data_IF_815731558178
#
_entry.id   IF_815731558178
#
_cell.length_a   1.000
_cell.length_b   1.000
_cell.length_c   1.000
_cell.angle_alpha   90.00
_cell.angle_beta   90.00
_cell.angle_gamma   90.00
#
_symmetry.space_group_name_H-M   'P 1'
#
loop_
_entity.id
_entity.type
_entity.pdbx_description
1 polymer ?
#
# COMPACT_ATOMS: atom_id res chain seq x y z
N UNK A 1 -24.24 -67.01 -0.44
CA UNK A 1 -23.23 -65.96 -1.10
C UNK A 1 -23.57 -64.48 -1.45
N UNK A 2 -23.54 -63.92 -0.59
CA UNK A 2 -23.74 -62.09 -0.84
C UNK A 2 -23.35 -61.18 0.20
N UNK A 3 -21.94 -61.76 0.68
CA UNK A 3 -21.44 -60.79 1.61
C UNK A 3 -20.33 -60.32 1.33
N UNK A 4 -19.58 -60.22 0.45
CA UNK A 4 -18.24 -59.68 0.10
C UNK A 4 -18.16 -58.15 -0.80
N UNK A 5 -19.63 -57.88 -1.13
CA UNK A 5 -19.92 -56.72 -1.64
C UNK A 5 -20.10 -55.47 -0.99
N UNK A 6 -20.42 -55.67 0.54
CA UNK A 6 -20.66 -54.50 1.23
C UNK A 6 -19.27 -53.66 1.87
N UNK A 7 -18.43 -54.91 1.91
CA UNK A 7 -17.08 -54.49 1.92
C UNK A 7 -16.92 -53.60 1.42
N UNK A 8 -16.72 -53.70 0.08
CA UNK A 8 -15.88 -52.86 -1.09
C UNK A 8 -16.66 -51.72 -0.95
N UNK A 9 -17.82 -51.64 -0.69
CA UNK A 9 -18.86 -49.89 -0.83
C UNK A 9 -18.54 -49.24 0.87
N UNK A 10 -18.11 -49.84 1.37
CA UNK A 10 -17.64 -49.24 3.08
C UNK A 10 -16.50 -48.13 2.57
N UNK A 11 -14.98 -49.23 2.12
CA UNK A 11 -13.97 -48.88 2.16
C UNK A 11 -13.41 -48.01 0.79
N UNK A 12 -14.48 -47.89 -0.41
CA UNK A 12 -14.63 -46.43 -0.95
C UNK A 12 -14.85 -45.39 -0.22
N UNK A 13 -15.79 -45.51 0.90
CA UNK A 13 -16.56 -43.95 1.52
C UNK A 13 -15.50 -43.35 2.30
N UNK A 14 -14.29 -44.13 2.72
CA UNK A 14 -13.68 -43.59 3.38
C UNK A 14 -12.31 -42.90 3.27
N UNK A 15 -12.44 -43.04 2.03
CA UNK A 15 -11.27 -42.24 1.18
C UNK A 15 -11.21 -40.83 0.91
N UNK A 16 -12.71 -40.37 0.98
CA UNK A 16 -13.08 -38.63 0.77
C UNK A 16 -12.66 -37.70 2.57
N UNK A 17 -11.87 -38.58 2.55
CA UNK A 17 -11.63 -37.76 3.78
C UNK A 17 -11.31 -36.43 3.35
N UNK A 18 -11.44 -35.16 3.16
CA UNK A 18 -11.71 -33.49 3.12
C UNK A 18 -9.95 -33.92 3.59
N UNK A 19 -9.00 -33.76 2.43
CA UNK A 19 -7.77 -33.13 2.66
C UNK A 19 -8.50 -30.93 3.01
N UNK A 20 -8.65 -30.96 4.21
CA UNK A 20 -9.13 -29.78 4.31
C UNK A 20 -7.57 -29.49 4.52
N UNK A 21 -6.80 -28.75 3.41
CA UNK A 21 -5.71 -28.05 3.33
C UNK A 21 -6.04 -26.88 4.32
N UNK A 22 -5.28 -27.06 5.24
CA UNK A 22 -5.22 -26.00 6.50
C UNK A 22 -4.18 -25.01 5.62
N UNK A 23 -4.48 -24.09 5.18
CA UNK A 23 -3.56 -23.07 4.37
C UNK A 23 -2.66 -22.89 5.65
N UNK A 24 -1.31 -22.97 5.52
CA UNK A 24 -0.28 -22.67 6.84
C UNK A 24 -0.34 -20.83 5.81
N UNK A 25 -1.09 -20.11 7.52
CA UNK A 25 -0.85 -18.90 7.07
C UNK A 25 0.50 -18.64 6.63
N UNK A 26 0.40 -17.57 6.20
CA UNK A 26 2.06 -16.80 5.36
C UNK A 26 2.20 -16.47 6.19
N UNK A 27 3.77 -16.05 6.25
CA UNK A 27 4.33 -14.66 7.21
C UNK A 27 5.56 -13.49 6.11
N UNK A 28 4.84 -12.33 6.32
CA UNK A 28 5.92 -10.93 5.65
C UNK A 28 6.99 -10.71 7.09
N UNK A 29 7.96 -10.72 6.40
CA UNK A 29 8.75 -10.30 7.23
C UNK A 29 10.38 -9.05 7.25
N UNK A 30 10.64 -8.35 7.78
CA UNK A 30 11.72 -7.49 8.08
C UNK A 30 12.99 -8.63 8.19
N UNK A 31 13.52 -8.91 7.58
CA UNK A 31 15.03 -9.51 7.42
C UNK A 31 16.41 -8.33 7.15
N UNK A 32 17.06 -9.35 7.52
CA UNK A 32 18.85 -8.45 6.84
C UNK A 32 18.74 -8.51 6.02
N UNK A 33 18.88 -6.93 5.57
CA UNK A 33 19.02 -6.35 4.27
C UNK A 33 18.12 -6.96 3.24
N UNK A 34 17.12 -7.82 3.41
CA UNK A 34 15.43 -8.41 2.63
C UNK A 34 14.17 -8.34 3.37
N UNK A 35 13.63 -8.00 2.53
CA UNK A 35 12.31 -8.90 3.27
C UNK A 35 12.24 -10.18 3.27
N UNK A 36 11.27 -11.24 4.24
CA UNK A 36 11.00 -12.23 4.06
C UNK A 36 9.87 -12.52 4.00
N UNK A 37 9.73 -13.31 2.58
CA UNK A 37 8.41 -14.02 2.40
C UNK A 37 8.53 -15.83 2.57
N UNK A 38 7.18 -15.99 4.24
CA UNK A 38 7.67 -17.53 4.57
C UNK A 38 9.00 -18.03 4.84
N UNK A 39 9.61 -16.67 5.31
CA UNK A 39 11.52 -16.97 5.54
C UNK A 39 12.12 -17.16 4.44
N UNK A 40 11.94 -16.72 3.60
CA UNK A 40 12.70 -16.52 2.47
C UNK A 40 12.59 -15.35 1.81
N UNK A 41 13.79 -15.21 0.92
CA UNK A 41 14.24 -13.60 0.76
C UNK A 41 13.35 -13.20 -0.53
N UNK A 42 12.72 -11.87 -0.59
CA UNK A 42 11.31 -11.71 -1.47
C UNK A 42 11.72 -10.12 -1.91
N UNK A 43 11.64 -9.80 -2.97
CA UNK A 43 12.09 -8.15 -3.47
C UNK A 43 9.97 -7.84 -3.74
N UNK A 44 10.03 -7.17 -3.15
CA UNK A 44 8.27 -6.41 -3.51
C UNK A 44 8.40 -5.67 -4.89
N UNK A 45 7.58 -6.09 -5.50
CA UNK A 45 7.48 -5.23 -7.13
C UNK A 45 6.16 -4.76 -7.28
N UNK A 46 5.78 -3.83 -6.28
CA UNK A 46 4.54 -3.11 -6.29
C UNK A 46 4.07 -2.15 -7.43
N UNK A 47 3.01 -2.19 -7.97
CA UNK A 47 2.49 -1.13 -8.76
C UNK A 47 1.32 -0.62 -7.90
N UNK A 48 1.07 1.02 -7.97
CA UNK A 48 0.24 1.67 -7.05
C UNK A 48 -1.35 1.80 -8.01
N UNK A 49 -2.43 1.27 -7.64
CA UNK A 49 -4.14 1.69 -8.30
C UNK A 49 -4.61 1.94 -7.14
N UNK A 50 -5.03 3.31 -7.90
CA UNK A 50 -6.50 3.89 -7.09
C UNK A 50 -7.42 3.27 -7.36
N UNK A 51 -7.71 2.37 -6.48
CA UNK A 51 -9.28 2.17 -7.21
C UNK A 51 -10.66 2.82 -6.75
N UNK A 52 -10.70 3.98 -6.30
CA UNK A 52 -11.36 4.95 -6.52
C UNK A 52 -11.58 5.28 -7.91
N UNK A 53 -10.56 5.60 -8.40
CA UNK A 53 -10.28 6.21 -10.30
C UNK A 53 -10.57 5.13 -11.28
N UNK A 54 -10.58 3.46 -10.61
CA UNK A 54 -11.17 2.84 -11.62
C UNK A 54 -12.50 2.59 -11.26
N UNK A 55 -13.51 2.35 -12.20
CA UNK A 55 -14.93 1.46 -12.01
C UNK A 55 -14.52 0.10 -11.53
N UNK A 56 -15.46 -0.71 -10.89
CA UNK A 56 -14.98 -1.62 -10.19
C UNK A 56 -15.40 -2.99 -11.23
N UNK A 57 -15.90 -2.57 -12.32
CA UNK A 57 -15.81 -3.52 -13.41
C UNK A 57 -14.45 -3.84 -13.87
N UNK A 58 -13.79 -2.99 -13.54
CA UNK A 58 -12.59 -2.94 -14.06
C UNK A 58 -11.09 -3.20 -12.97
N UNK A 59 -11.84 -3.52 -12.15
CA UNK A 59 -10.29 -3.90 -11.40
C UNK A 59 -9.57 -5.06 -11.72
N UNK A 60 -10.30 -6.39 -11.86
CA UNK A 60 -9.24 -7.47 -11.98
C UNK A 60 -8.82 -7.07 -13.20
N UNK A 61 -8.61 -6.94 -14.19
CA UNK A 61 -8.15 -6.31 -15.49
C UNK A 61 -7.20 -5.70 -15.07
N UNK A 62 -7.18 -4.43 -14.36
CA UNK A 62 -5.40 -3.95 -14.03
C UNK A 62 -4.99 -4.73 -13.20
N UNK A 63 -5.45 -5.28 -12.22
CA UNK A 63 -4.85 -6.27 -11.32
C UNK A 63 -3.90 -7.18 -12.15
N UNK A 64 -4.16 -7.96 -13.04
CA UNK A 64 -4.09 -8.92 -14.44
C UNK A 64 -3.22 -8.12 -14.92
N UNK A 65 -3.05 -7.21 -15.10
CA UNK A 65 -1.89 -5.91 -15.98
C UNK A 65 -0.85 -5.47 -15.61
N UNK A 66 -1.05 -5.32 -14.31
CA UNK A 66 0.66 -4.87 -13.06
C UNK A 66 0.77 -6.45 -13.22
N UNK A 67 -0.34 -8.22 -12.99
CA UNK A 67 0.53 -9.04 -12.91
C UNK A 67 1.17 -9.20 -14.08
N UNK A 68 0.68 -9.28 -15.61
CA UNK A 68 1.58 -9.06 -16.87
C UNK A 68 2.70 -8.50 -16.73
N UNK A 69 2.69 -6.95 -16.04
CA UNK A 69 3.79 -6.23 -16.20
C UNK A 69 5.16 -7.11 -15.25
N UNK A 70 4.68 -8.26 -14.43
CA UNK A 70 5.81 -8.83 -13.71
C UNK A 70 5.69 -8.18 -12.06
N UNK A 71 4.66 -7.70 -11.57
CA UNK A 71 4.91 -7.18 -10.51
C UNK A 71 3.88 -8.09 -9.67
N UNK A 72 3.97 -8.39 -8.26
CA UNK A 72 4.16 -9.03 -7.37
C UNK A 72 2.91 -8.84 -6.26
N UNK A 73 2.76 -7.40 -6.18
CA UNK A 73 2.00 -6.76 -5.17
C UNK A 73 1.79 -5.19 -5.58
N UNK A 74 -0.10 -5.39 -5.24
CA UNK A 74 -0.91 -3.80 -5.63
C UNK A 74 -0.37 -3.08 -4.41
N UNK A 75 -0.48 -1.76 -4.47
CA UNK A 75 0.08 -0.68 -3.53
C UNK A 75 -1.56 0.14 -3.81
N UNK A 76 -1.86 0.37 -2.85
CA UNK A 76 -3.11 1.33 -2.45
C UNK A 76 -3.61 2.41 -1.55
N UNK A 77 -4.15 3.30 -1.50
CA UNK A 77 -4.15 3.94 -1.06
C UNK A 77 -6.06 4.27 -0.19
N UNK A 78 -5.86 4.71 1.13
CA UNK A 78 -7.45 4.55 1.67
C UNK A 78 -7.93 6.40 1.15
N UNK A 79 -8.54 6.83 0.49
CA UNK A 79 -9.28 8.13 0.55
C UNK A 79 -10.23 8.51 1.49
N UNK A 80 -10.01 9.11 2.89
CA UNK A 80 -10.74 9.37 3.69
C UNK A 80 -12.20 9.68 3.44
N UNK A 81 -11.80 11.14 2.57
CA UNK A 81 -12.75 11.53 2.06
C UNK A 81 -13.58 10.98 1.45
N UNK A 82 -13.42 9.91 0.36
CA UNK A 82 -14.19 9.13 -0.39
C UNK A 82 -15.28 8.39 0.72
N UNK A 83 -14.78 7.91 1.56
CA UNK A 83 -15.53 6.50 2.20
C UNK A 83 -15.79 7.01 3.64
N UNK A 84 -16.28 8.28 4.02
CA UNK A 84 -15.97 9.46 5.01
C UNK A 84 -17.01 11.13 4.16
N UNK A 85 -17.91 10.94 3.14
CA UNK A 85 -18.20 12.25 2.66
C UNK A 85 -18.93 12.90 3.57
N UNK A 86 -19.47 12.46 4.36
CA UNK A 86 -20.50 13.68 5.11
C UNK A 86 -19.63 12.89 7.03
N UNK A 87 -19.49 13.44 7.94
CA UNK A 87 -19.01 13.21 9.12
C UNK A 87 -19.97 12.18 9.81
N UNK A 88 -19.25 11.05 10.52
CA UNK A 88 -20.04 10.01 10.96
C UNK A 88 -20.97 9.21 9.82
N UNK A 89 -20.48 9.29 8.75
CA UNK A 89 -20.95 8.69 7.84
C UNK A 89 -20.44 8.07 7.23
N UNK A 90 -20.06 6.44 7.18
CA UNK A 90 -18.86 5.90 6.49
C UNK A 90 -19.33 4.88 5.47
N UNK A 91 -18.65 4.94 4.89
CA UNK A 91 -19.42 3.99 3.10
C UNK A 91 -18.30 3.13 2.47
N UNK A 92 -18.48 1.68 2.48
CA UNK A 92 -17.48 0.47 2.32
C UNK A 92 -18.18 -0.40 0.98
N UNK A 93 -19.11 0.06 0.46
CA UNK A 93 -19.41 -0.71 -0.63
C UNK A 93 -19.74 -0.35 -1.88
N UNK A 94 -20.00 -1.78 -2.80
CA UNK A 94 -19.71 -1.07 -3.98
C UNK A 94 -18.42 -0.80 -5.10
N UNK A 95 -18.25 0.44 -5.59
CA UNK A 95 -17.32 1.01 -6.14
C UNK A 95 -16.36 1.80 -4.65
N UNK A 96 -16.58 1.29 -3.30
CA UNK A 96 -15.91 2.36 -2.07
C UNK A 96 -15.29 0.72 -1.10
N UNK A 97 -15.39 -0.59 -1.96
CA UNK A 97 -15.70 -1.76 -1.23
C UNK A 97 -14.15 -2.19 -1.71
N UNK A 98 -13.42 -1.24 -0.22
CA UNK A 98 -11.73 -1.47 -0.12
C UNK A 98 -11.23 -3.26 -0.22
N UNK A 99 -12.18 -3.58 0.56
CA UNK A 99 -11.92 -5.22 1.03
C UNK A 99 -12.21 -6.40 0.06
N UNK A 100 -13.22 -6.03 -0.91
CA UNK A 100 -13.51 -6.50 -2.27
C UNK A 100 -12.35 -6.85 -3.37
N UNK A 101 -11.62 -5.31 -3.20
CA UNK A 101 -10.58 -5.29 -3.60
C UNK A 101 -9.03 -5.54 -3.25
N UNK A 102 -8.92 -6.36 -2.13
CA UNK A 102 -7.87 -6.30 -1.50
C UNK A 102 -7.70 -8.16 -1.83
N UNK A 103 -8.77 -8.56 -1.81
CA UNK A 103 -9.22 -9.82 -2.37
C UNK A 103 -9.34 -10.28 -3.62
N UNK A 104 -9.41 -9.53 -4.41
CA UNK A 104 -9.52 -9.59 -5.62
C UNK A 104 -7.59 -9.81 -5.94
N UNK A 105 -7.15 -9.12 -5.30
CA UNK A 105 -5.67 -8.95 -5.70
C UNK A 105 -5.33 -10.29 -5.17
N UNK A 106 -5.92 -10.67 -4.01
CA UNK A 106 -5.29 -12.43 -3.83
C UNK A 106 -5.84 -13.12 -4.47
N UNK A 107 -6.86 -13.18 -4.91
CA UNK A 107 -7.26 -14.25 -6.27
C UNK A 107 -6.50 -14.22 -6.97
N UNK A 108 -5.78 -12.79 -7.58
CA UNK A 108 -4.97 -13.08 -8.49
C UNK A 108 -4.06 -12.94 -8.53
N UNK A 109 -3.40 -13.84 -7.05
CA UNK A 109 -2.21 -14.19 -6.72
C UNK A 109 -1.02 -13.14 -6.88
N UNK A 110 -1.56 -11.50 -5.83
CA UNK A 110 -1.04 -10.44 -5.60
C UNK A 110 -1.06 -10.44 -4.25
N UNK A 111 -0.31 -9.62 -3.58
CA UNK A 111 -0.19 -9.02 -2.30
C UNK A 111 -0.16 -7.85 -2.55
N UNK A 112 -0.48 -6.96 -0.89
CA UNK A 112 -1.34 -5.99 -1.03
C UNK A 112 -0.43 -4.77 0.09
N UNK A 113 0.17 -3.98 -0.43
CA UNK A 113 0.73 -2.56 0.52
C UNK A 113 -0.47 -1.59 0.60
N UNK A 114 -0.91 -1.54 1.72
CA UNK A 114 -1.69 -0.67 2.46
C UNK A 114 -1.38 0.77 2.84
N UNK A 115 -2.09 1.80 2.41
CA UNK A 115 -1.43 3.51 2.78
C UNK A 115 -2.76 4.05 3.33
N UNK A 116 -3.27 4.13 4.81
CA UNK A 116 -4.50 4.42 5.02
C UNK A 116 -4.17 6.22 5.57
N UNK A 117 -3.30 6.28 5.50
CA UNK A 117 -3.16 8.31 5.62
C UNK A 117 -3.18 8.19 7.13
N UNK A 118 -4.06 9.27 7.78
CA UNK A 118 -5.17 9.90 7.39
C UNK A 118 -4.66 10.67 6.22
N UNK A 119 -3.41 11.65 6.08
CA UNK A 119 -3.38 12.46 4.59
C UNK A 119 -2.55 11.42 3.77
N UNK A 120 -3.01 11.43 2.28
CA UNK A 120 -2.67 10.29 1.34
C UNK A 120 -1.63 11.06 0.62
N UNK A 121 -2.29 12.71 0.09
CA UNK A 121 -1.45 13.19 -1.23
C UNK A 121 -2.42 12.95 -2.39
N UNK A 122 -1.55 11.94 -3.25
CA UNK A 122 -2.20 11.38 -4.33
C UNK A 122 -2.68 12.28 -5.52
N UNK A 123 -2.25 13.25 -5.38
CA UNK A 123 -3.01 14.09 -6.48
C UNK A 123 -4.90 14.18 -5.86
N UNK A 124 -5.26 13.97 -5.11
CA UNK A 124 -6.31 14.07 -4.75
C UNK A 124 -6.50 14.94 -3.65
N UNK A 125 -8.12 15.82 -3.98
CA UNK A 125 -9.05 16.70 -3.18
C UNK A 125 -8.19 16.71 -2.16
N UNK A 126 -7.99 17.69 -1.00
CA UNK A 126 -6.89 18.12 -0.06
C UNK A 126 -6.44 17.04 0.47
N UNK A 127 -5.39 16.13 -0.35
CA UNK A 127 -4.97 15.00 -0.01
C UNK A 127 -5.39 13.76 0.80
N UNK A 128 -6.66 13.82 0.35
CA UNK A 128 -7.61 12.46 1.00
C UNK A 128 -8.24 13.13 2.16
N UNK A 129 -8.23 13.95 2.92
CA UNK A 129 -8.54 14.32 3.96
C UNK A 129 -10.12 14.83 3.87
N UNK A 130 -10.89 14.47 4.71
CA UNK A 130 -12.55 15.17 4.05
C UNK A 130 -13.01 16.96 4.48
N UNK A 131 -13.72 17.77 3.57
CA UNK A 131 -13.97 18.66 3.90
C UNK A 131 -14.50 19.59 4.86
N UNK A 132 -15.11 18.41 5.54
CA UNK A 132 -16.05 18.78 7.21
C UNK A 132 -15.27 19.11 8.07
N UNK A 133 -14.00 18.82 7.85
CA UNK A 133 -13.29 18.63 8.95
C UNK A 133 -12.73 20.91 9.43
N UNK A 134 -12.94 21.09 7.75
CA UNK A 134 -13.00 22.57 8.15
C UNK A 134 -14.48 23.59 8.44
N UNK A 135 -15.12 22.49 8.64
CA UNK A 135 -16.33 23.45 9.54
C UNK A 135 -15.62 23.89 10.96
N UNK A 136 -14.65 23.36 11.63
CA UNK A 136 -14.15 23.49 12.64
C UNK A 136 -13.33 24.72 12.65
N UNK A 137 -13.62 25.82 13.28
CA UNK A 137 -12.92 26.80 13.48
C UNK A 137 -11.11 26.70 13.94
N UNK A 138 -10.22 26.85 13.31
CA UNK A 138 -9.07 27.11 13.71
C UNK A 138 -8.75 25.61 14.01
N UNK A 139 -9.04 24.33 13.41
CA UNK A 139 -8.52 23.15 13.15
C UNK A 139 -7.00 23.20 12.64
N UNK A 140 -6.26 22.27 12.86
CA UNK A 140 -5.09 21.72 12.55
C UNK A 140 -5.24 20.56 11.67
N UNK A 141 -4.67 20.53 10.93
CA UNK A 141 -4.66 19.45 10.61
C UNK A 141 -3.39 19.18 10.06
N UNK A 142 -3.20 17.43 10.08
CA UNK A 142 -1.95 16.74 10.27
C UNK A 142 -0.77 17.89 11.32
N UNK A 143 -1.49 18.05 12.90
CA UNK A 143 -1.47 17.88 13.86
C UNK A 143 -2.01 17.65 15.27
N UNK A 144 -1.52 17.41 16.13
CA UNK A 144 -2.35 17.08 17.29
C UNK A 144 -3.18 18.20 17.62
N UNK A 145 -4.10 17.95 16.97
CA UNK A 145 -5.60 18.76 17.20
C UNK A 145 -6.10 17.61 17.72
N UNK A 146 -6.78 17.91 19.29
CA UNK A 146 -8.01 16.54 19.70
C UNK A 146 -8.96 16.49 18.89
N UNK A 147 -9.86 17.35 18.18
CA UNK A 147 -10.68 16.91 17.25
C UNK A 147 -10.21 16.27 16.00
N UNK A 148 -9.58 16.77 15.49
CA UNK A 148 -8.61 15.99 14.31
C UNK A 148 -8.28 14.59 14.72
N UNK A 149 -7.81 14.75 15.70
CA UNK A 149 -6.85 13.00 16.30
C UNK A 149 -7.95 12.58 16.73
N UNK A 150 -8.80 12.63 17.26
CA UNK A 150 -9.83 11.72 16.98
C UNK A 150 -11.00 11.47 16.31
N UNK A 151 -10.86 12.10 15.18
CA UNK A 151 -11.72 11.88 14.01
C UNK A 151 -10.70 10.96 13.14
N UNK A 152 -9.46 11.14 13.29
CA UNK A 152 -8.60 10.25 12.53
C UNK A 152 -8.96 9.01 13.26
N UNK A 153 -8.86 8.73 14.78
CA UNK A 153 -9.31 7.28 14.94
C UNK A 153 -10.32 7.02 14.50
N UNK A 154 -11.51 7.35 14.62
CA UNK A 154 -12.60 6.97 14.64
C UNK A 154 -12.51 6.45 13.15
N UNK A 155 -12.40 6.94 11.91
CA UNK A 155 -11.98 6.31 10.61
C UNK A 155 -10.88 5.57 10.24
N UNK A 156 -9.77 5.79 11.17
CA UNK A 156 -9.07 4.18 11.37
C UNK A 156 -9.22 3.12 11.56
N UNK A 157 -10.21 3.37 12.70
CA UNK A 157 -11.11 1.83 13.37
C UNK A 157 -12.20 1.17 12.17
N UNK A 158 -12.96 2.03 11.72
CA UNK A 158 -13.73 1.44 10.31
C UNK A 158 -12.84 1.20 9.42
N UNK A 159 -11.60 1.79 8.76
CA UNK A 159 -10.45 0.94 7.96
C UNK A 159 -10.30 -0.65 8.30
N UNK A 160 -10.25 -0.73 9.82
CA UNK A 160 -9.28 -1.60 10.37
C UNK A 160 -10.67 -2.45 10.26
N UNK A 161 -12.00 -2.41 10.46
CA UNK A 161 -12.97 -3.31 10.23
C UNK A 161 -13.31 -4.05 9.01
N UNK A 162 -12.77 -3.23 8.19
CA UNK A 162 -12.43 -3.87 6.25
C UNK A 162 -11.85 -4.98 5.99
N UNK A 163 -10.27 -4.11 6.70
CA UNK A 163 -9.02 -4.87 6.12
C UNK A 163 -8.16 -5.13 7.08
N UNK A 164 -7.88 -5.13 8.63
CA UNK A 164 -7.21 -6.05 9.71
C UNK A 164 -7.12 -7.48 9.75
N UNK A 165 -8.35 -7.90 9.26
CA UNK A 165 -8.45 -9.77 8.85
C UNK A 165 -7.86 -10.38 7.85
N UNK A 166 -7.55 -8.77 6.67
CA UNK A 166 -6.71 -9.34 5.21
C UNK A 166 -5.58 -9.48 5.59
N UNK A 167 -4.68 -9.51 6.93
CA UNK A 167 -3.33 -9.11 6.94
C UNK A 167 -2.60 -10.79 6.47
N UNK A 168 -1.81 -10.80 5.72
CA UNK A 168 -1.06 -12.32 5.56
C UNK A 168 -0.86 -13.21 6.93
N UNK A 169 -0.59 -12.32 7.79
CA UNK A 169 -0.60 -13.43 9.58
C UNK A 169 -2.02 -13.92 9.47
N UNK A 170 -3.18 -13.33 8.76
CA UNK A 170 -4.45 -14.06 8.70
C UNK A 170 -4.96 -14.74 7.82
N UNK A 171 -4.07 -15.09 7.16
CA UNK A 171 -4.28 -15.65 5.47
C UNK A 171 -4.76 -14.68 4.42
N UNK A 172 -4.93 -13.51 4.90
CA UNK A 172 -4.73 -12.50 3.74
C UNK A 172 -3.62 -12.52 2.84
N UNK A 173 -4.19 -11.24 2.39
CA UNK A 173 -2.30 -10.67 1.43
C UNK A 173 -2.04 -9.78 1.61
N UNK A 174 -2.57 -8.68 2.53
CA UNK A 174 -1.78 -7.23 2.89
C UNK A 174 -0.59 -8.05 3.64
N UNK A 175 0.79 -7.49 3.17
CA UNK A 175 2.12 -7.56 3.85
C UNK A 175 2.70 -6.25 4.67
N UNK A 176 1.82 -4.96 4.16
CA UNK A 176 2.62 -4.00 4.52
C UNK A 176 1.80 -2.98 4.80
N UNK A 177 1.84 -1.82 6.49
CA UNK A 177 0.81 -1.17 6.25
C UNK A 177 1.30 0.80 6.07
N UNK A 178 1.23 1.63 5.91
CA UNK A 178 1.90 3.14 6.01
C UNK A 178 1.51 3.34 7.15
N UNK A 179 2.22 3.96 7.57
CA UNK A 179 1.68 5.38 8.68
C UNK A 179 2.18 6.53 8.26
N UNK A 180 0.81 7.23 7.94
CA UNK A 180 0.69 8.78 7.30
C UNK A 180 1.76 8.91 5.87
N UNK A 181 1.95 10.01 5.33
CA UNK A 181 2.89 10.52 4.15
C UNK A 181 3.64 11.20 3.72
N UNK A 182 4.62 10.75 4.00
CA UNK A 182 5.80 12.21 3.32
C UNK A 182 5.97 13.17 4.46
N UNK A 183 5.24 12.73 5.81
CA UNK A 183 5.62 13.41 7.04
C UNK A 183 6.39 14.49 7.53
N UNK A 184 7.89 14.60 7.14
CA UNK A 184 9.03 15.01 7.41
C UNK A 184 8.90 16.08 5.88
N UNK A 185 8.52 16.00 5.32
CA UNK A 185 8.58 17.09 4.66
C UNK A 185 7.24 18.28 4.33
N UNK A 186 6.55 17.52 5.52
CA UNK A 186 5.47 18.63 5.83
C UNK A 186 5.48 19.07 7.13
N UNK A 187 6.23 18.35 8.09
CA UNK A 187 6.51 19.05 9.65
C UNK A 187 7.35 17.83 10.35
N UNK A 188 7.55 18.04 12.02
CA UNK A 188 9.21 17.64 12.58
C UNK A 188 7.93 17.20 13.88
N UNK A 189 6.47 17.01 14.00
CA UNK A 189 5.84 16.41 15.46
C UNK A 189 6.30 15.11 15.44
N UNK A 190 7.06 14.59 15.99
CA UNK A 190 7.24 13.22 16.17
C UNK A 190 5.74 12.44 16.87
N UNK A 191 5.57 13.07 18.08
CA UNK A 191 4.58 12.69 19.26
C UNK A 191 3.15 12.65 17.97
N UNK A 192 3.09 13.34 17.14
CA UNK A 192 1.87 12.97 16.08
C UNK A 192 2.22 12.15 15.51
N UNK A 193 3.42 11.89 15.00
CA UNK A 193 3.74 10.32 13.94
C UNK A 193 3.54 9.09 14.86
N UNK A 194 3.70 9.13 16.15
CA UNK A 194 3.76 7.84 16.97
C UNK A 194 1.99 8.15 17.45
N UNK A 195 1.79 8.76 17.64
CA UNK A 195 -0.12 8.60 17.16
C UNK A 195 -0.57 8.49 16.59
N UNK A 196 -0.07 8.32 15.58
CA UNK A 196 -0.84 7.84 14.16
C UNK A 196 -0.29 6.36 13.76
N UNK A 197 0.89 6.07 14.00
CA UNK A 197 1.11 4.66 14.30
C UNK A 197 0.41 4.25 15.33
N UNK A 198 0.17 3.84 16.93
CA UNK A 198 -0.81 3.51 17.75
C UNK A 198 -2.17 3.45 17.57
N UNK A 199 -2.40 4.11 16.81
CA UNK A 199 -4.11 4.61 15.94
C UNK A 199 -4.43 3.52 14.88
N UNK A 200 -3.47 3.63 13.96
CA UNK A 200 -3.03 2.05 13.09
C UNK A 200 -2.83 0.67 13.79
N UNK A 201 -2.16 1.02 14.57
CA UNK A 201 -1.88 -0.56 15.66
C UNK A 201 -3.61 -1.18 16.56
N UNK A 202 -3.88 -0.32 16.76
CA UNK A 202 -5.48 -0.16 17.80
C UNK A 202 -6.49 -0.49 16.14
N UNK A 203 -6.22 -0.23 15.27
CA UNK A 203 -7.32 -0.35 14.26
C UNK A 203 -7.26 -2.11 13.82
N UNK A 204 -6.38 -2.80 14.19
CA UNK A 204 -6.02 -4.23 14.39
C UNK A 204 -5.22 -4.44 13.66
N UNK A 205 -4.03 -3.51 13.18
CA UNK A 205 -3.04 -3.71 11.82
C UNK A 205 -1.88 -4.04 12.82
N UNK A 206 -1.83 -5.01 13.31
CA UNK A 206 -0.22 -5.51 14.40
C UNK A 206 0.14 -6.75 13.91
N UNK A 207 -0.27 -7.98 12.68
CA UNK A 207 0.30 -8.45 12.41
C UNK A 207 1.07 -8.92 10.86
N UNK A 208 1.51 -7.48 10.25
CA UNK A 208 2.58 -7.24 9.62
C UNK A 208 3.54 -5.83 9.60
N UNK A 209 4.68 -5.84 8.93
CA UNK A 209 5.04 -4.67 9.77
C UNK A 209 4.28 -3.12 8.92
N UNK A 210 4.53 -2.44 9.77
CA UNK A 210 4.52 -0.20 9.78
C UNK A 210 5.38 0.18 8.95
N UNK A 211 5.32 0.55 8.30
CA UNK A 211 6.46 1.86 7.47
C UNK A 211 6.14 3.40 7.32
N UNK A 212 6.92 3.66 7.45
CA UNK A 212 7.04 5.78 6.95
C UNK A 212 7.64 5.90 5.70
N UNK A 213 7.05 6.67 4.54
CA UNK A 213 8.11 7.06 3.28
C UNK A 213 8.54 8.52 3.70
N UNK A 214 9.19 9.07 3.04
CA UNK A 214 9.70 10.37 2.83
C UNK A 214 11.01 10.52 1.47
N UNK A 215 10.73 11.74 1.23
CA UNK A 215 12.43 11.85 0.50
C UNK A 215 13.80 12.31 1.41
N UNK A 216 14.41 11.49 0.58
CA UNK A 216 16.03 10.74 1.38
C UNK A 216 16.49 12.53 1.89
N UNK A 217 15.93 13.22 2.00
CA UNK A 217 16.25 15.05 2.61
C UNK A 217 15.33 15.43 4.00
N UNK A 218 14.34 14.25 3.86
CA UNK A 218 13.49 14.73 5.08
C UNK A 218 12.42 13.53 5.86
N UNK A 219 13.22 12.41 4.99
CA UNK A 219 12.67 11.25 6.25
C UNK A 219 12.79 11.19 7.28
N UNK A 220 14.05 11.99 8.05
CA UNK A 220 15.14 12.17 9.57
C UNK A 220 14.23 12.70 10.58
N UNK A 221 13.48 13.96 9.74
CA UNK A 221 12.69 15.00 10.39
C UNK A 221 11.74 14.38 11.67
N UNK A 222 11.08 13.28 11.51
CA UNK A 222 10.30 12.53 12.47
C UNK A 222 10.32 11.22 12.23
N UNK A 223 11.29 10.21 11.60
CA UNK A 223 11.26 9.12 11.82
C UNK A 223 11.16 8.11 13.12
N UNK A 224 10.53 7.22 12.99
CA UNK A 224 10.41 6.07 14.18
C UNK A 224 10.98 5.82 14.42
N UNK A 225 12.06 4.77 15.32
CA UNK A 225 12.69 3.53 15.04
C UNK A 225 12.36 2.38 15.13
N UNK A 226 10.84 2.19 15.47
CA UNK A 226 10.19 1.25 15.53
C UNK A 226 9.32 0.88 14.01
N UNK A 227 9.53 1.47 13.05
CA UNK A 227 9.37 1.64 11.88
C UNK A 227 9.88 1.31 10.72
N UNK A 228 9.79 0.71 9.75
CA UNK A 228 10.70 0.56 8.50
C UNK A 228 10.18 1.73 7.77
N UNK A 229 11.55 2.32 7.15
CA UNK A 229 12.24 3.81 6.74
C UNK A 229 12.14 3.23 5.28
N UNK A 230 11.31 3.76 4.57
CA UNK A 230 11.56 4.21 2.59
C UNK A 230 11.62 5.35 2.09
N UNK A 231 12.24 5.00 0.99
CA UNK A 231 12.17 6.80 0.60
C UNK A 231 11.83 6.82 -1.12
N UNK A 232 11.04 7.54 -1.30
CA UNK A 232 10.33 8.23 -2.36
C UNK A 232 11.34 9.22 -3.62
N UNK A 233 11.37 8.98 -5.02
CA UNK A 233 12.24 9.35 -6.02
C UNK A 233 11.46 9.14 -6.77
N UNK A 234 12.50 9.68 -8.08
CA UNK A 234 11.26 9.44 -9.53
C UNK A 234 12.83 8.98 -10.22
N UNK A 235 12.39 8.63 -11.59
CA UNK A 235 13.46 8.49 -12.44
C UNK A 235 14.35 9.15 -12.50
N UNK A 236 15.73 8.46 -13.22
CA UNK A 236 16.68 9.46 -13.28
C UNK A 236 17.53 9.99 -11.89
N UNK A 237 17.14 9.73 -10.96
CA UNK A 237 17.38 9.35 -9.48
C UNK A 237 19.00 8.53 -9.56
N UNK A 238 19.60 9.23 -8.99
CA UNK A 238 21.33 8.29 -8.41
C UNK A 238 20.83 7.14 -7.07
N UNK A 239 20.40 6.40 -7.70
CA UNK A 239 19.90 5.35 -6.25
C UNK A 239 20.95 4.99 -5.15
N UNK A 240 22.29 5.36 -5.32
CA UNK A 240 22.26 4.49 -4.26
C UNK A 240 22.93 6.09 -3.00
N UNK A 241 23.07 7.16 -4.10
CA UNK A 241 22.49 8.64 -3.11
C UNK A 241 21.52 8.57 -2.26
N UNK A 242 19.75 8.29 -3.39
CA UNK A 242 18.90 8.36 -2.12
C UNK A 242 18.64 7.51 -1.12
N UNK A 243 19.78 6.22 -1.33
CA UNK A 243 19.89 4.92 0.48
C UNK A 243 21.12 5.42 0.97
N UNK A 244 21.71 6.53 0.93
CA UNK A 244 23.17 6.40 1.09
C UNK A 244 23.05 6.50 2.88
N UNK A 245 22.60 7.87 3.14
CA UNK A 245 21.76 7.98 4.58
C UNK A 245 21.17 7.29 5.07
N UNK A 246 20.30 6.75 5.03
CA UNK A 246 19.33 5.37 5.28
C UNK A 246 20.04 4.48 5.43
N UNK A 247 21.18 3.83 4.99
CA UNK A 247 22.14 2.84 4.68
C UNK A 247 23.25 3.26 6.29
N UNK A 248 23.57 4.45 5.63
CA UNK A 248 24.19 4.82 7.08
C UNK A 248 23.66 4.83 8.79
N UNK A 249 22.73 5.30 8.74
CA UNK A 249 21.75 4.56 9.60
C UNK A 249 21.04 3.55 10.24
N UNK A 250 20.74 2.79 9.12
CA UNK A 250 20.51 1.35 9.43
C UNK A 250 20.50 0.56 8.31
N UNK A 251 21.82 -0.13 8.23
CA UNK A 251 22.71 -1.22 7.82
C UNK A 251 21.84 -2.20 7.21
N UNK A 252 21.11 -2.50 8.13
CA UNK A 252 20.44 -4.34 8.46
C UNK A 252 19.39 -4.16 7.66
N UNK A 253 18.22 -3.05 7.01
CA UNK A 253 16.66 -2.93 6.80
C UNK A 253 17.01 -3.41 5.56
N UNK A 254 15.86 -4.49 4.91
CA UNK A 254 15.47 -3.78 3.53
C UNK A 254 15.07 -2.89 2.73
N UNK A 255 16.10 -2.23 1.88
CA UNK A 255 16.10 -1.12 1.19
C UNK A 255 14.46 -1.12 0.27
N UNK A 256 13.58 -0.43 0.01
CA UNK A 256 12.54 -0.17 -0.84
C UNK A 256 12.13 1.58 -0.91
N UNK A 257 12.28 2.16 -2.22
CA UNK A 257 11.51 3.27 -2.93
C UNK A 257 9.77 3.29 -3.06
N UNK A 258 9.18 3.79 -1.78
CA UNK A 258 7.68 3.12 -2.05
C UNK A 258 7.35 4.20 -3.13
N UNK A 259 7.78 5.22 -3.41
CA UNK A 259 7.20 5.72 -4.96
C UNK A 259 7.93 6.17 -5.48
N UNK A 260 8.31 5.08 -6.66
CA UNK A 260 9.01 5.44 -7.73
C UNK A 260 8.22 6.45 -9.06
N UNK A 261 8.46 7.27 -9.16
CA UNK A 261 7.76 8.02 -9.94
C UNK A 261 7.95 8.14 -11.43
N UNK A 262 7.03 7.86 -12.10
CA UNK A 262 7.79 7.92 -13.37
C UNK A 262 7.54 9.06 -14.21
N UNK A 263 7.04 10.36 -13.75
CA UNK A 263 6.44 11.40 -13.88
C UNK A 263 6.51 12.52 -13.18
N UNK A 264 6.44 13.51 -13.40
CA UNK A 264 6.30 14.84 -12.75
C UNK A 264 4.98 15.74 -12.67
N UNK A 265 4.51 16.53 -11.90
CA UNK A 265 3.42 17.63 -12.10
C UNK A 265 3.45 18.34 -13.29
N UNK A 266 2.43 18.54 -13.97
CA UNK A 266 1.92 19.43 -14.58
C UNK A 266 1.82 21.33 -13.63
N UNK A 267 2.05 22.12 -14.55
CA UNK A 267 1.79 23.22 -13.82
C UNK A 267 1.33 24.25 -14.50
N UNK A 268 0.26 25.30 -14.07
CA UNK A 268 -0.07 26.17 -15.11
C UNK A 268 0.50 27.25 -16.00
N UNK A 269 0.52 27.26 -16.96
CA UNK A 269 1.78 28.58 -17.56
C UNK A 269 2.70 27.67 -17.89
N UNK A 270 3.30 25.84 -17.21
CA UNK A 270 4.63 25.83 -17.44
C UNK A 270 4.76 24.71 -19.02
N UNK A 271 5.53 24.31 -19.16
CA UNK A 271 6.00 23.15 -20.42
C UNK A 271 5.40 22.07 -19.49
N UNK A 272 5.01 21.20 -20.46
CA UNK A 272 4.28 19.70 -19.99
C UNK A 272 5.90 18.76 -19.76
N UNK A 273 5.49 17.88 -18.44
CA UNK A 273 6.53 17.35 -17.89
C UNK A 273 6.26 15.94 -18.72
N UNK A 274 7.55 15.61 -19.11
CA UNK A 274 7.96 14.35 -19.66
C UNK A 274 8.99 13.11 -19.39
N UNK A 275 8.85 12.47 -18.75
CA UNK A 275 9.81 11.49 -18.72
C UNK A 275 10.02 9.91 -19.64
N UNK A 276 11.32 9.82 -19.81
CA UNK A 276 11.41 8.89 -20.80
C UNK A 276 11.04 7.77 -20.50
N UNK A 277 10.37 6.55 -21.20
CA UNK A 277 10.03 4.71 -20.68
C UNK A 277 11.54 4.30 -20.92
N UNK A 278 12.96 4.16 -21.50
CA UNK A 278 13.96 4.06 -20.60
C UNK A 278 14.56 4.40 -19.38
N UNK A 279 14.37 5.54 -18.91
CA UNK A 279 14.83 5.76 -17.79
C UNK A 279 13.62 5.38 -16.48
N UNK A 280 12.93 4.99 -17.28
CA UNK A 280 11.61 4.59 -16.00
C UNK A 280 11.93 3.02 -15.65
N UNK A 281 12.54 1.93 -17.33
CA UNK A 281 12.97 0.62 -17.07
C UNK A 281 14.45 0.83 -16.74
N UNK A 282 15.57 1.75 -17.08
CA UNK A 282 16.49 1.52 -16.13
C UNK A 282 16.80 1.63 -14.57
N UNK A 283 15.79 2.72 -13.85
CA UNK A 283 15.86 2.88 -12.73
C UNK A 283 15.17 1.81 -12.41
N UNK A 284 14.04 0.84 -12.36
CA UNK A 284 13.80 -0.34 -12.51
C UNK A 284 14.81 -1.63 -12.15
N UNK A 285 15.51 -1.81 -13.04
CA UNK A 285 16.78 -2.29 -13.22
C UNK A 285 17.52 -2.57 -12.22
N UNK A 286 18.19 -1.09 -12.16
CA UNK A 286 19.42 -0.76 -10.89
C UNK A 286 18.73 -1.41 -9.73
N UNK A 287 17.50 -0.93 -9.38
CA UNK A 287 16.73 -1.24 -8.08
C UNK A 287 16.84 -3.01 -8.12
N UNK A 288 16.37 -3.99 -9.00
CA UNK A 288 16.06 -5.07 -9.03
C UNK A 288 17.94 -5.46 -8.73
N UNK A 289 18.55 -4.80 -9.41
CA UNK A 289 19.73 -5.57 -9.39
C UNK A 289 20.78 -5.57 -8.09
N UNK A 290 19.81 -4.58 -6.86
CA UNK A 290 20.19 -4.24 -5.40
C UNK A 290 19.49 -4.88 -4.80
N UNK A 291 18.53 -5.88 -5.20
CA UNK A 291 17.67 -5.99 -4.64
C UNK A 291 16.82 -5.33 -3.84
N UNK A 292 16.78 -3.76 -4.25
CA UNK A 292 15.69 -3.01 -3.63
C UNK A 292 14.14 -3.25 -4.12
N UNK A 293 13.27 -3.65 -3.45
CA UNK A 293 11.84 -3.11 -3.39
C UNK A 293 11.82 -1.87 -3.86
N UNK A 294 10.37 -1.98 -4.52
CA UNK A 294 10.15 -0.54 -5.57
C UNK A 294 8.07 -0.62 -5.44
N UNK A 295 7.87 0.24 -5.68
CA UNK A 295 6.52 0.42 -6.13
C UNK A 295 6.17 1.87 -7.07
N UNK A 296 5.60 0.96 -8.38
CA UNK A 296 5.64 1.81 -9.12
C UNK A 296 4.73 3.12 -8.91
N UNK A 297 4.81 4.79 -9.35
CA UNK A 297 3.56 5.52 -8.95
C UNK A 297 3.53 6.52 -9.67
N UNK A 298 2.94 6.00 -10.43
CA UNK A 298 1.02 5.40 -10.45
C UNK A 298 0.83 4.91 -11.61
N UNK A 299 0.34 3.54 -11.82
CA UNK A 299 0.06 2.94 -12.50
C UNK A 299 -1.22 2.65 -13.13
N UNK A 300 -2.62 3.30 -12.33
CA UNK A 300 -4.07 2.98 -12.37
C UNK A 300 -4.06 4.61 -12.80
N UNK A 301 -4.17 5.79 -12.16
CA UNK A 301 -3.75 7.15 -12.66
C UNK A 301 -3.34 7.65 -14.00
N UNK A 302 -2.12 7.20 -14.06
CA UNK A 302 -1.69 7.32 -15.32
C UNK A 302 -2.68 7.25 -16.90
N UNK A 303 -3.31 5.94 -16.61
CA UNK A 303 -4.34 5.35 -17.75
C UNK A 303 -5.46 6.53 -18.04
N UNK A 304 -5.85 7.27 -16.84
CA UNK A 304 -6.84 8.67 -17.82
C UNK A 304 -6.45 9.77 -18.55
N UNK A 305 -4.82 9.85 -17.70
CA UNK A 305 -4.41 10.57 -18.44
C UNK A 305 -3.47 10.40 -20.01
N UNK A 306 -2.74 9.00 -19.97
CA UNK A 306 -2.04 8.29 -21.41
C UNK A 306 -3.91 8.41 -22.19
N UNK A 307 -4.72 8.08 -21.92
CA UNK A 307 -5.51 7.86 -22.55
C UNK A 307 -5.68 9.54 -23.32
N UNK A 308 -5.98 10.51 -23.07
CA UNK A 308 -5.53 11.81 -23.12
C UNK A 308 -4.67 12.78 -24.19
N UNK A 309 -3.34 11.71 -23.72
CA UNK A 309 -1.76 12.21 -24.35
C UNK A 309 -2.07 11.20 -25.76
N UNK A 310 -2.56 9.88 -25.61
CA UNK A 310 -2.91 9.43 -27.09
C UNK A 310 -3.71 9.89 -27.84
N UNK A 311 -4.69 10.31 -27.43
CA UNK A 311 -5.06 11.25 -28.25
C UNK A 311 -4.51 12.74 -29.23
N UNK A 312 -3.53 12.58 -28.85
CA UNK A 312 -2.63 14.22 -29.56
C UNK A 312 -1.43 13.21 -29.98
N UNK A 313 -1.40 12.23 -30.37
CA UNK A 313 -0.64 11.15 -31.14
C UNK A 313 -1.12 10.95 -32.50
#
# INVERSE_FOLDING_TARGET
>A
MKKPLLYLLILLVTVFSTSCSQSSKETFEIGDKTFLLNGKPFVVKAAEIHYPRIPKEYWEHRIKMCKALGMNTICLYVFWNFHEPEEGKYDFTGQKDIAAFCRLAQENGMYVIVRPGPYVCAEWEMGGLPWWLLKKKDIKLREQDPYYMERVKLFMNEVGKQLADLQISKGGNIIMVQVENEYGSFGIDKPYIAEIRDIVKQAGFTGVPLFQCDWNSNFENNALDDLLWTINFGTGANIDDQFKRLQELRPDIPLMCSEFWSGWFDHWGAKHETRSAEDLVKGMKEMLDRNISFSLYTVSYTHLRAHETTLHL
#
